data_IF_336176485924
#
_entry.id   IF_336176485924
#
_cell.length_a   1.000
_cell.length_b   1.000
_cell.length_c   1.000
_cell.angle_alpha   90.00
_cell.angle_beta   90.00
_cell.angle_gamma   90.00
#
_symmetry.space_group_name_H-M   'P 1'
#
loop_
_entity.id
_entity.type
_entity.pdbx_description
1 polymer ?
#
# COMPACT_ATOMS: atom_id res chain seq x y z
N UNK A 1 -9.73 -5.60 -0.37
CA UNK A 1 -10.04 -4.39 0.33
C UNK A 1 -9.90 -4.52 1.31
N UNK A 2 -9.03 -3.62 2.14
CA UNK A 2 -9.23 -3.65 3.73
C UNK A 2 -10.03 -3.27 4.37
N UNK A 3 -10.83 -4.28 4.76
CA UNK A 3 -12.17 -4.81 5.83
C UNK A 3 -11.70 -4.46 6.71
N UNK A 4 -12.24 -3.11 7.36
CA UNK A 4 -12.00 -2.20 8.74
C UNK A 4 -13.06 -3.21 9.62
N UNK A 5 -12.86 -3.73 10.50
CA UNK A 5 -13.99 -4.36 11.09
C UNK A 5 -15.03 -2.97 11.77
N UNK A 6 -16.16 -3.49 12.05
CA UNK A 6 -17.13 -2.67 12.53
C UNK A 6 -16.61 -2.05 14.00
N UNK A 7 -16.38 -3.18 14.80
CA UNK A 7 -15.60 -2.75 16.14
C UNK A 7 -14.57 -1.63 16.06
N UNK A 8 -13.81 -1.63 15.10
CA UNK A 8 -12.82 -0.84 15.03
C UNK A 8 -13.61 0.08 14.23
N UNK A 9 -14.65 0.72 13.49
CA UNK A 9 -15.22 1.69 13.72
C UNK A 9 -15.74 2.57 14.74
N UNK A 10 -16.01 1.87 15.36
CA UNK A 10 -16.84 2.91 16.40
C UNK A 10 -15.62 3.81 17.32
N UNK A 11 -14.83 2.93 17.83
CA UNK A 11 -14.03 3.79 18.42
C UNK A 11 -12.83 4.73 17.40
N UNK A 12 -13.03 4.43 15.79
CA UNK A 12 -12.09 4.95 15.40
C UNK A 12 -12.32 6.55 14.76
N UNK A 13 -13.66 6.33 14.59
CA UNK A 13 -14.26 8.18 13.97
C UNK A 13 -13.97 9.37 14.92
N UNK A 14 -13.67 8.85 15.94
CA UNK A 14 -12.56 10.14 17.19
C UNK A 14 -11.52 10.79 16.35
N UNK A 15 -10.68 10.06 15.58
CA UNK A 15 -9.14 10.67 15.58
C UNK A 15 -8.84 10.75 13.58
N UNK A 16 -9.86 10.62 12.87
CA UNK A 16 -9.28 11.26 11.42
C UNK A 16 -8.37 12.89 11.82
N UNK A 17 -7.24 12.84 11.11
CA UNK A 17 -7.04 14.15 11.58
C UNK A 17 -7.35 15.48 10.55
N UNK A 18 -6.34 14.77 9.29
CA UNK A 18 -6.76 15.24 7.90
C UNK A 18 -6.95 14.26 6.87
N UNK A 19 -7.61 14.74 6.21
CA UNK A 19 -7.40 13.48 4.84
C UNK A 19 -7.10 14.90 3.63
N UNK A 20 -6.40 14.41 2.76
CA UNK A 20 -5.74 15.39 1.62
C UNK A 20 -5.51 14.63 0.05
N UNK A 21 -6.51 14.74 -1.24
CA UNK A 21 -6.02 14.66 -2.00
C UNK A 21 -4.54 15.48 -2.60
N UNK A 22 -3.55 14.32 -2.78
CA UNK A 22 -2.59 14.57 -3.85
C UNK A 22 -2.14 14.61 -4.73
N UNK A 23 -2.87 13.53 -5.53
CA UNK A 23 -3.08 13.98 -6.59
C UNK A 23 -4.28 13.70 -7.34
N UNK A 24 -4.90 13.02 -8.60
CA UNK A 24 -6.17 12.23 -8.79
C UNK A 24 -6.24 11.15 -8.45
N UNK A 25 -4.81 9.73 -8.41
CA UNK A 25 -4.89 8.69 -7.77
C UNK A 25 -4.43 8.05 -6.59
N UNK A 26 -3.72 9.91 -5.31
CA UNK A 26 -3.02 9.32 -4.67
C UNK A 26 -4.09 10.00 -3.54
N UNK A 27 -4.77 9.68 -2.28
CA UNK A 27 -5.28 10.96 -0.96
C UNK A 27 -4.51 10.18 0.20
N UNK A 28 -4.12 10.96 0.89
CA UNK A 28 -3.26 10.69 2.69
C UNK A 28 -4.19 11.05 3.05
N UNK A 29 -4.84 10.25 4.15
CA UNK A 29 -5.78 9.81 5.47
C UNK A 29 -4.70 9.96 7.06
N UNK A 30 -4.54 11.01 7.46
CA UNK A 30 -3.69 10.69 8.92
C UNK A 30 -4.81 10.86 10.33
N UNK A 31 -4.14 10.19 10.89
CA UNK A 31 -4.73 9.65 11.77
C UNK A 31 -4.67 10.36 12.93
N UNK A 32 -5.00 11.62 13.78
CA UNK A 32 -4.01 12.14 14.75
C UNK A 32 -4.38 10.91 16.10
N UNK A 33 -2.75 11.88 16.90
CA UNK A 33 -2.86 10.45 17.92
C UNK A 33 -3.47 11.24 19.65
N UNK A 34 -3.94 10.45 20.36
CA UNK A 34 -4.47 11.11 21.40
C UNK A 34 -2.90 10.28 23.07
N UNK A 35 -2.35 11.25 23.51
CA UNK A 35 -1.03 10.61 24.58
C UNK A 35 0.02 10.67 23.49
N UNK A 36 0.86 10.00 23.90
CA UNK A 36 2.20 9.23 23.53
C UNK A 36 2.59 8.68 22.32
N UNK A 37 1.64 8.29 22.10
CA UNK A 37 2.18 6.77 20.37
C UNK A 37 2.28 8.13 19.25
N UNK A 38 3.48 7.71 18.67
CA UNK A 38 3.99 8.20 17.43
C UNK A 38 3.00 8.64 15.68
N UNK A 39 2.58 9.44 15.28
CA UNK A 39 1.64 8.81 14.35
C UNK A 39 1.60 8.36 12.96
N UNK A 40 0.05 7.66 13.02
CA UNK A 40 -0.44 7.21 11.82
C UNK A 40 -0.63 8.06 10.37
N UNK A 41 -0.20 7.20 9.61
CA UNK A 41 -0.43 8.47 7.98
C UNK A 41 -0.66 6.66 6.93
N UNK A 42 -2.59 6.83 6.67
CA UNK A 42 -2.34 6.15 5.31
C UNK A 42 -2.02 6.47 4.37
N UNK A 43 -2.18 6.34 3.54
CA UNK A 43 -1.41 6.53 1.57
C UNK A 43 -2.56 5.30 1.07
N UNK A 44 -4.16 6.24 0.57
CA UNK A 44 -4.82 5.34 -0.54
C UNK A 44 -4.45 5.82 -2.03
N UNK A 45 -4.00 4.65 -2.75
CA UNK A 45 -3.88 4.52 -3.58
C UNK A 45 -4.60 3.86 -4.90
N UNK A 46 -5.06 4.17 -5.97
CA UNK A 46 -5.54 3.49 -6.86
C UNK A 46 -4.55 3.85 -7.95
N UNK A 47 -3.88 2.24 -8.47
CA UNK A 47 -3.12 2.23 -9.40
C UNK A 47 -3.72 2.02 -10.82
N UNK A 48 -3.09 2.51 -11.56
CA UNK A 48 -3.27 2.55 -13.48
C UNK A 48 -3.20 1.19 -13.24
N UNK A 49 -4.26 0.49 -14.53
CA UNK A 49 -3.92 -0.52 -15.29
C UNK A 49 -3.36 -0.33 -16.17
N UNK A 50 -2.97 -1.91 -16.92
CA UNK A 50 -1.58 -1.87 -17.94
C UNK A 50 -2.01 -1.32 -19.27
N UNK A 51 -3.25 -0.59 -19.75
CA UNK A 51 -3.54 0.08 -20.67
C UNK A 51 -3.05 1.78 -20.82
N UNK A 52 -2.50 1.84 -19.59
CA UNK A 52 -1.75 3.13 -19.27
C UNK A 52 -0.27 3.26 -19.79
N UNK A 53 0.22 4.31 -20.30
CA UNK A 53 1.15 4.27 -20.94
C UNK A 53 2.34 4.10 -19.85
N UNK A 54 3.96 3.45 -20.46
CA UNK A 54 4.44 3.27 -19.32
C UNK A 54 5.20 4.94 -18.31
N UNK A 55 5.17 5.53 -18.93
CA UNK A 55 5.45 6.48 -18.44
C UNK A 55 4.50 7.50 -16.95
N UNK A 56 3.25 7.10 -17.35
CA UNK A 56 2.13 7.64 -16.17
C UNK A 56 2.07 6.31 -15.19
N UNK A 57 2.78 5.46 -15.35
CA UNK A 57 2.58 4.22 -14.65
C UNK A 57 3.91 4.57 -13.65
N UNK A 58 5.32 4.60 -14.15
CA UNK A 58 6.43 5.49 -13.77
C UNK A 58 6.51 6.60 -12.87
N UNK A 59 5.18 7.56 -13.21
CA UNK A 59 4.84 9.16 -12.57
C UNK A 59 4.13 8.70 -11.31
N UNK A 60 3.23 7.65 -11.27
CA UNK A 60 2.32 7.20 -10.03
C UNK A 60 3.19 6.49 -9.40
N UNK A 61 4.19 6.02 -9.28
CA UNK A 61 5.36 5.03 -8.23
C UNK A 61 5.99 6.04 -7.90
N UNK A 62 6.51 7.10 -8.71
CA UNK A 62 7.31 8.25 -7.88
C UNK A 62 6.63 8.86 -7.34
N UNK A 63 5.79 9.96 -7.61
CA UNK A 63 4.70 10.28 -6.92
C UNK A 63 4.40 9.75 -5.64
N UNK A 64 4.27 8.77 -5.42
CA UNK A 64 3.92 7.56 -4.17
C UNK A 64 5.47 8.02 -3.67
N UNK A 65 6.34 7.39 -4.03
CA UNK A 65 7.51 7.56 -3.25
C UNK A 65 7.65 8.58 -2.65
N UNK A 66 7.82 9.46 -3.28
CA UNK A 66 7.87 11.25 -2.81
C UNK A 66 7.07 11.31 -1.37
N UNK A 67 5.56 10.90 -1.87
CA UNK A 67 4.44 11.66 -0.77
C UNK A 67 4.63 10.67 0.76
N UNK A 68 5.26 9.16 0.36
CA UNK A 68 5.54 8.40 1.19
C UNK A 68 6.90 9.11 2.00
N UNK A 69 7.77 9.39 1.25
CA UNK A 69 9.53 10.01 2.06
C UNK A 69 8.76 11.55 2.47
N UNK A 70 8.20 11.80 2.17
CA UNK A 70 8.18 13.57 2.32
C UNK A 70 7.35 13.73 3.59
N UNK A 71 6.37 12.23 4.07
CA UNK A 71 5.38 12.35 5.34
C UNK A 71 6.14 12.18 6.54
N UNK A 72 5.90 12.54 7.36
CA UNK A 72 6.59 12.93 8.95
C UNK A 72 6.19 11.56 9.62
N UNK A 73 5.16 11.26 9.69
CA UNK A 73 4.94 10.33 10.78
C UNK A 73 5.70 9.07 10.40
N UNK A 74 5.75 8.08 12.32
CA UNK A 74 6.33 7.36 11.61
C UNK A 74 5.83 6.05 11.53
N UNK A 75 4.55 5.70 11.62
CA UNK A 75 4.02 4.71 11.30
C UNK A 75 2.89 4.91 9.80
N UNK A 76 3.36 4.90 8.51
CA UNK A 76 2.85 4.21 7.33
C UNK A 76 2.57 3.28 6.85
N UNK A 77 0.80 3.23 6.62
CA UNK A 77 0.24 2.17 5.52
C UNK A 77 -0.26 2.59 4.44
N UNK A 78 0.13 1.86 2.97
CA UNK A 78 -0.43 1.90 1.95
C UNK A 78 -1.01 0.99 1.66
N UNK A 79 -2.41 1.73 1.39
CA UNK A 79 -3.81 0.69 0.79
C UNK A 79 -4.47 1.05 -0.55
N UNK A 80 -4.78 -0.05 -0.92
CA UNK A 80 -5.12 0.48 -2.17
C UNK A 80 -5.37 -1.03 -3.51
N UNK A 81 -6.69 -0.54 -4.27
CA UNK A 81 -6.27 -1.40 -5.47
C UNK A 81 -5.25 -1.16 -6.61
N UNK A 82 -4.41 -1.89 -6.60
CA UNK A 82 -3.41 -2.13 -7.30
C UNK A 82 -3.31 -2.90 -8.95
N UNK A 83 -4.30 -3.70 -9.18
CA UNK A 83 -4.20 -4.48 -10.26
C UNK A 83 -3.19 -5.00 -10.33
N UNK A 84 -2.11 -5.58 -9.68
CA UNK A 84 -0.98 -6.00 -9.51
C UNK A 84 -0.97 -7.57 -8.45
N UNK A 85 -0.60 -8.23 -9.47
CA UNK A 85 -0.26 -9.43 -9.14
C UNK A 85 1.83 -10.14 -8.15
N UNK A 86 1.69 -9.72 -6.99
CA UNK A 86 3.29 -10.28 -6.98
C UNK A 86 3.17 -11.84 -6.18
N UNK A 87 4.26 -12.43 -6.56
CA UNK A 87 4.75 -13.92 -6.49
C UNK A 87 5.32 -13.57 -5.45
N UNK A 88 5.48 -14.77 -4.94
CA UNK A 88 6.61 -15.51 -3.96
C UNK A 88 7.79 -14.32 -4.31
N UNK A 89 8.64 -14.03 -3.16
CA UNK A 89 10.29 -13.28 -3.41
C UNK A 89 11.30 -14.15 -4.14
N UNK A 90 11.35 -13.47 -5.47
CA UNK A 90 12.46 -14.31 -6.11
C UNK A 90 14.01 -14.03 -6.02
N UNK A 91 14.18 -12.80 -5.27
CA UNK A 91 15.76 -12.65 -4.78
C UNK A 91 15.96 -12.44 -3.18
N UNK A 92 17.15 -13.12 -2.65
CA UNK A 92 17.32 -12.21 -1.46
C UNK A 92 17.43 -11.22 -1.13
N UNK A 93 17.09 -10.06 -1.99
CA UNK A 93 17.55 -8.60 -1.61
C UNK A 93 16.35 -8.30 -1.43
N UNK A 94 15.01 -9.23 -1.82
CA UNK A 94 13.55 -8.61 -1.84
C UNK A 94 12.56 -9.15 -0.36
N UNK A 95 13.58 -8.79 0.55
CA UNK A 95 13.15 -9.26 1.74
C UNK A 95 11.92 -8.61 2.60
N UNK A 96 11.25 -7.82 2.29
CA UNK A 96 10.25 -7.52 2.44
C UNK A 96 8.79 -7.51 1.69
N UNK A 97 8.74 -9.15 0.43
CA UNK A 97 8.36 -9.69 -0.18
C UNK A 97 7.92 -11.10 0.37
N UNK A 98 7.10 -11.52 0.91
CA UNK A 98 6.99 -13.04 1.81
C UNK A 98 7.20 -13.86 0.41
N UNK A 99 7.06 -15.18 0.94
CA UNK A 99 7.15 -16.57 0.31
C UNK A 99 5.67 -16.66 -0.07
N UNK A 100 4.75 -16.13 -0.08
CA UNK A 100 3.54 -16.47 -0.45
C UNK A 100 2.67 -15.74 -1.24
N UNK A 101 1.65 -16.05 -2.51
CA UNK A 101 1.56 -14.76 -3.35
C UNK A 101 1.05 -15.35 -4.69
N UNK A 102 0.29 -14.39 -5.63
CA UNK A 102 0.16 -15.19 -7.30
C UNK A 102 1.45 -15.47 -8.33
N UNK A 103 1.04 -16.02 -9.43
CA UNK A 103 1.91 -15.57 -10.24
C UNK A 103 2.13 -14.16 -10.84
N UNK A 104 3.31 -14.02 -10.69
CA UNK A 104 4.05 -12.91 -11.05
C UNK A 104 3.09 -11.81 -12.14
N UNK A 105 2.81 -10.52 -12.53
CA UNK A 105 1.95 -10.22 -13.94
C UNK A 105 3.12 -8.80 -14.02
N UNK A 106 3.23 -8.76 -15.55
CA UNK A 106 4.08 -7.09 -15.93
C UNK A 106 4.13 -6.02 -15.00
N UNK A 107 3.19 -5.13 -14.80
CA UNK A 107 3.60 -4.53 -13.44
C UNK A 107 3.85 -4.40 -12.25
N UNK A 108 3.78 -6.13 -11.47
CA UNK A 108 4.51 -6.43 -10.57
C UNK A 108 6.04 -6.19 -10.28
N UNK A 109 6.95 -5.40 -11.43
CA UNK A 109 8.05 -5.39 -11.02
C UNK A 109 8.47 -3.43 -10.45
N UNK A 110 7.36 -2.66 -11.36
CA UNK A 110 7.41 -1.75 -10.81
C UNK A 110 6.92 -1.53 -8.98
N UNK A 111 5.99 -2.38 -8.88
CA UNK A 111 5.45 -2.66 -7.45
C UNK A 111 6.60 -2.89 -6.36
N UNK A 112 7.40 -3.75 -6.95
CA UNK A 112 8.39 -4.34 -6.21
C UNK A 112 9.41 -3.62 -6.02
N UNK A 113 9.93 -2.97 -7.21
CA UNK A 113 10.65 -1.69 -7.09
C UNK A 113 10.47 -1.07 -6.46
N UNK A 114 9.18 -0.67 -5.83
CA UNK A 114 8.83 0.82 -5.21
C UNK A 114 8.69 0.68 -3.77
N UNK A 115 8.03 -0.81 -3.36
CA UNK A 115 8.47 -1.78 -1.80
C UNK A 115 9.97 -1.97 -1.71
N UNK A 116 10.62 -2.30 -2.48
CA UNK A 116 11.99 -2.21 -1.87
C UNK A 116 12.69 -0.70 -1.51
N UNK A 117 12.16 -0.06 -2.63
CA UNK A 117 12.92 1.60 -2.29
C UNK A 117 12.62 1.98 -1.09
N UNK A 118 11.31 1.67 -0.91
CA UNK A 118 10.65 2.19 0.42
C UNK A 118 10.59 1.71 1.32
N UNK A 119 11.62 0.44 1.48
CA UNK A 119 11.29 -0.57 2.66
C UNK A 119 10.46 -0.76 3.36
N UNK A 120 8.99 -1.28 2.88
CA UNK A 120 7.52 -1.27 2.71
C UNK A 120 7.57 -2.83 3.12
N UNK A 121 6.75 -3.26 3.78
CA UNK A 121 6.22 -4.64 3.93
C UNK A 121 5.46 -5.29 2.77
N UNK A 122 5.46 -5.77 1.95
CA UNK A 122 3.51 -6.08 1.03
C UNK A 122 2.81 -7.12 1.94
N UNK A 123 2.05 -7.19 2.41
CA UNK A 123 1.38 -7.16 3.95
C UNK A 123 0.78 -8.40 2.84
N UNK A 124 0.10 -8.61 1.89
CA UNK A 124 -1.03 -9.78 0.93
C UNK A 124 0.36 -11.03 0.58
N UNK A 125 1.47 -10.77 0.63
CA UNK A 125 2.48 -11.86 0.37
C UNK A 125 3.19 -12.66 1.40
N UNK A 126 2.53 -12.01 2.82
CA UNK A 126 3.12 -12.91 4.23
C UNK A 126 1.86 -14.24 4.49
N UNK A 127 0.77 -13.73 3.74
CA UNK A 127 -0.54 -14.68 4.08
C UNK A 127 -0.31 -15.59 2.91
N UNK A 128 -0.24 -16.88 3.30
CA UNK A 128 -1.27 -18.17 2.36
C UNK A 128 -2.79 -17.83 2.59
N UNK A 129 -3.04 -17.52 0.64
CA UNK A 129 -4.12 -17.75 0.25
C UNK A 129 -4.65 -19.16 0.25
N UNK A 130 -5.91 -19.39 0.85
CA UNK A 130 -6.89 -20.81 0.89
C UNK A 130 -7.63 -21.01 -0.74
N UNK A 131 -6.77 -22.17 -1.01
CA UNK A 131 -7.28 -21.95 -2.30
C UNK A 131 -9.01 -22.15 -3.37
N UNK A 132 -10.05 -22.12 -1.98
CA UNK A 132 -11.11 -21.86 -1.99
C UNK A 132 -11.98 -20.78 -1.95
N UNK A 133 -10.77 -19.70 -1.89
CA UNK A 133 -11.75 -18.34 -0.84
C UNK A 133 -11.39 -17.21 -2.41
N UNK A 134 -11.88 -16.19 -2.41
CA UNK A 134 -11.64 -14.68 -3.18
C UNK A 134 -11.23 -13.76 -1.65
N UNK A 135 -10.30 -13.43 -2.53
CA UNK A 135 -9.98 -11.77 -0.78
C UNK A 135 -11.55 -11.07 -1.75
N UNK A 136 -11.70 -11.19 -0.24
CA UNK A 136 -12.85 -9.69 -0.59
C UNK A 136 -12.76 -8.84 0.09
#
# INVERSE_FOLDING_TARGET
MFVLKESMFKDLSLNIDSFKQLTIRIGRLQLRRCGSTPALTFFVAYALTTSYDEDEIEAFYKDLEKFHREDYTFYKVIVGDFDVKIGPRRTPEELHIGTHGLQWNEQAESLSGFIMTTKTIHGNSQFQKPTSLRWT
#
